data_IF_324015373672
#
_entry.id   IF_324015373672
#
_cell.length_a   1.000
_cell.length_b   1.000
_cell.length_c   1.000
_cell.angle_alpha   90.00
_cell.angle_beta   90.00
_cell.angle_gamma   90.00
#
_symmetry.space_group_name_H-M   'P 1'
#
loop_
_entity.id
_entity.type
_entity.pdbx_description
1 polymer ?
#
# COMPACT_ATOMS: atom_id res chain seq x y z
N UNK A 1 1.47 -28.90 53.44
CA UNK A 1 0.60 -30.06 52.61
C UNK A 1 -0.65 -29.54 52.35
N UNK A 2 -1.73 -29.02 51.39
CA UNK A 2 -2.05 -29.19 51.07
C UNK A 2 -2.64 -29.96 49.83
N UNK A 3 -3.48 -30.92 49.66
CA UNK A 3 -3.94 -31.24 48.83
C UNK A 3 -4.75 -30.88 47.69
N UNK A 4 -4.50 -30.99 46.51
CA UNK A 4 -5.15 -30.82 45.13
C UNK A 4 -6.57 -31.69 45.45
N UNK A 5 -7.49 -30.62 44.32
CA UNK A 5 -9.00 -31.59 44.29
C UNK A 5 -9.26 -32.02 42.94
N UNK A 6 -10.56 -32.78 43.06
CA UNK A 6 -10.54 -34.09 42.20
C UNK A 6 -10.64 -33.70 40.87
N UNK A 7 -10.53 -32.60 40.00
CA UNK A 7 -10.26 -32.22 38.79
C UNK A 7 -9.29 -32.39 38.14
N UNK A 8 -7.93 -32.49 38.45
CA UNK A 8 -6.42 -32.68 38.40
C UNK A 8 -6.20 -34.23 38.08
N UNK A 9 -6.98 -35.08 37.93
CA UNK A 9 -6.98 -36.61 38.13
C UNK A 9 -7.28 -37.12 36.29
N UNK A 10 -7.61 -36.42 35.42
CA UNK A 10 -7.84 -37.07 33.94
C UNK A 10 -6.91 -36.31 33.12
N UNK A 11 -6.17 -36.61 33.44
CA UNK A 11 -4.87 -36.64 31.79
C UNK A 11 -3.45 -36.96 31.69
N UNK A 12 -3.40 -38.38 32.98
CA UNK A 12 -2.43 -39.35 32.36
C UNK A 12 -2.67 -40.71 32.74
N UNK A 13 -2.97 -41.29 31.53
CA UNK A 13 -2.68 -42.43 31.64
C UNK A 13 -3.25 -43.25 30.01
N UNK A 14 -2.83 -43.09 29.52
CA UNK A 14 -2.48 -44.19 28.10
C UNK A 14 -0.87 -43.89 27.38
N UNK A 15 -0.03 -44.75 28.07
CA UNK A 15 0.37 -45.74 27.30
C UNK A 15 1.86 -46.30 28.47
N UNK A 16 1.70 -46.98 28.92
CA UNK A 16 2.99 -48.03 29.21
C UNK A 16 2.06 -49.27 29.73
N UNK A 17 2.14 -50.32 29.16
CA UNK A 17 2.11 -52.22 29.52
C UNK A 17 2.98 -52.61 28.15
N UNK A 18 4.49 -52.57 28.60
CA UNK A 18 5.48 -53.78 28.80
C UNK A 18 6.64 -53.75 28.34
N UNK A 19 7.22 -54.32 29.43
CA UNK A 19 8.39 -54.48 29.81
C UNK A 19 8.41 -55.48 30.87
N UNK A 20 8.90 -56.81 30.74
CA UNK A 20 9.94 -57.87 31.18
C UNK A 20 10.83 -58.80 30.25
N UNK A 21 11.63 -58.46 30.85
CA UNK A 21 13.40 -59.26 30.06
C UNK A 21 14.33 -58.76 29.94
N UNK A 22 15.17 -58.19 31.19
CA UNK A 22 16.61 -59.03 31.18
C UNK A 22 17.91 -58.82 30.40
N UNK A 23 18.95 -57.97 30.92
CA UNK A 23 19.90 -58.16 30.95
C UNK A 23 21.31 -58.05 29.92
N UNK A 24 22.75 -56.89 30.40
CA UNK A 24 23.65 -57.58 29.84
C UNK A 24 24.25 -56.04 28.43
N UNK A 25 25.11 -55.64 28.61
CA UNK A 25 25.54 -54.62 27.51
C UNK A 25 26.57 -55.13 26.30
N UNK A 26 26.94 -54.45 25.65
CA UNK A 26 28.75 -54.15 26.35
C UNK A 26 29.07 -52.41 25.61
N UNK A 27 30.40 -52.20 25.90
CA UNK A 27 31.31 -51.24 25.17
C UNK A 27 32.36 -51.61 24.51
N UNK A 28 32.45 -50.85 23.72
CA UNK A 28 34.25 -50.85 23.08
C UNK A 28 35.11 -51.88 21.93
N UNK A 29 34.78 -51.67 21.33
CA UNK A 29 36.06 -51.48 20.43
C UNK A 29 36.76 -51.98 19.16
N UNK A 30 37.27 -51.92 18.03
CA UNK A 30 38.21 -52.36 17.75
C UNK A 30 38.17 -53.08 15.73
N UNK A 31 38.38 -52.50 14.74
CA UNK A 31 39.51 -52.54 13.47
C UNK A 31 39.19 -53.56 12.42
N UNK A 32 39.02 -52.65 11.23
CA UNK A 32 39.67 -53.46 9.68
C UNK A 32 38.71 -54.69 9.27
N UNK A 33 38.83 -54.38 7.88
CA UNK A 33 39.16 -53.88 6.71
C UNK A 33 38.53 -54.35 5.44
N UNK A 34 37.73 -53.52 4.14
CA UNK A 34 38.44 -54.24 3.08
C UNK A 34 37.06 -54.62 2.41
N UNK A 35 36.61 -54.63 1.44
CA UNK A 35 36.19 -55.38 0.08
C UNK A 35 34.97 -56.01 -0.83
N UNK A 36 34.44 -55.09 -1.38
CA UNK A 36 34.10 -55.38 -3.34
C UNK A 36 33.14 -56.15 -3.33
N UNK A 37 32.50 -55.80 -4.09
CA UNK A 37 31.28 -56.57 -5.05
C UNK A 37 30.07 -55.83 -5.02
N UNK A 38 29.96 -55.35 -5.81
CA UNK A 38 29.89 -55.47 -7.72
C UNK A 38 28.50 -56.19 -7.96
N UNK A 39 27.20 -55.63 -7.83
CA UNK A 39 26.28 -56.19 -9.49
C UNK A 39 25.29 -55.22 -9.91
N UNK A 40 25.52 -55.07 -10.87
CA UNK A 40 24.30 -54.52 -11.78
C UNK A 40 23.18 -55.23 -12.26
N UNK A 41 22.40 -55.13 -12.30
CA UNK A 41 21.53 -55.89 -13.35
C UNK A 41 19.77 -54.98 -13.58
N UNK A 42 19.22 -54.28 -13.98
CA UNK A 42 19.02 -54.05 -15.67
C UNK A 42 17.40 -53.98 -15.85
N UNK A 43 17.03 -52.78 -16.84
CA UNK A 43 15.91 -52.72 -17.62
C UNK A 43 14.35 -53.23 -16.98
N UNK A 44 13.49 -52.24 -17.03
CA UNK A 44 13.12 -51.42 -18.74
C UNK A 44 12.01 -51.98 -19.07
N UNK A 45 10.81 -50.71 -19.41
CA UNK A 45 9.89 -50.66 -20.31
C UNK A 45 8.50 -49.52 -19.26
N UNK A 46 8.29 -48.53 -19.94
CA UNK A 46 7.91 -48.09 -21.44
C UNK A 46 6.52 -48.03 -21.45
N UNK A 47 5.68 -47.29 -21.50
CA UNK A 47 4.36 -47.20 -22.78
C UNK A 47 3.03 -47.57 -21.92
N UNK A 48 2.17 -46.65 -21.54
CA UNK A 48 0.67 -46.21 -22.46
C UNK A 48 -0.60 -45.59 -21.84
N UNK A 49 -0.93 -44.92 -22.63
CA UNK A 49 -2.45 -44.12 -22.89
C UNK A 49 -3.09 -44.54 -24.02
N UNK A 50 -4.23 -44.24 -24.43
CA UNK A 50 -5.84 -44.86 -23.24
C UNK A 50 -6.02 -45.72 -24.73
N UNK A 51 -8.04 -45.65 -24.60
CA UNK A 51 -8.94 -44.32 -24.53
C UNK A 51 -10.53 -44.36 -23.78
N UNK A 52 -10.66 -43.27 -23.74
CA UNK A 52 -12.24 -42.61 -23.52
C UNK A 52 -13.43 -43.87 -23.15
N UNK A 53 -14.66 -43.35 -22.67
CA UNK A 53 -15.61 -42.71 -22.92
C UNK A 53 -17.05 -43.27 -22.14
N UNK A 54 -17.88 -42.18 -21.42
CA UNK A 54 -19.46 -42.40 -22.15
C UNK A 54 -20.04 -41.04 -21.05
N UNK A 55 -20.72 -40.14 -21.80
CA UNK A 55 -22.09 -39.16 -21.63
C UNK A 55 -23.15 -39.98 -20.53
N UNK A 56 -24.35 -39.43 -19.71
CA UNK A 56 -25.24 -39.42 -19.63
C UNK A 56 -26.06 -38.03 -19.33
N UNK A 57 -26.89 -37.55 -20.21
CA UNK A 57 -27.86 -36.47 -20.19
C UNK A 57 -29.15 -36.64 -20.01
N UNK A 58 -30.05 -36.07 -18.82
CA UNK A 58 -31.24 -35.83 -19.02
C UNK A 58 -32.00 -35.03 -18.34
N UNK A 59 -32.22 -33.91 -19.24
CA UNK A 59 -34.14 -33.13 -19.55
C UNK A 59 -34.41 -32.53 -18.05
N UNK A 60 -34.51 -31.26 -18.10
CA UNK A 60 -35.95 -30.62 -18.65
C UNK A 60 -37.26 -30.79 -17.50
N UNK A 61 -37.63 -29.22 -17.21
CA UNK A 61 -38.88 -28.69 -16.93
C UNK A 61 -38.90 -27.48 -16.51
N UNK A 62 -39.63 -26.90 -17.30
CA UNK A 62 -40.17 -25.43 -17.07
C UNK A 62 -41.72 -25.98 -17.01
N UNK A 63 -43.14 -24.85 -16.92
CA UNK A 63 -43.74 -23.55 -17.47
C UNK A 63 -43.87 -22.09 -16.10
N UNK A 64 -43.90 -21.37 -16.90
CA UNK A 64 -44.99 -20.34 -17.00
C UNK A 64 -45.14 -18.98 -15.75
N UNK A 65 -45.51 -17.45 -16.37
CA UNK A 65 -44.99 -16.74 -16.06
C UNK A 65 -45.86 -15.76 -15.60
N UNK A 66 -45.18 -14.39 -15.38
CA UNK A 66 -45.78 -13.08 -15.36
C UNK A 66 -45.89 -11.78 -13.68
N UNK A 67 -45.87 -11.22 -13.86
CA UNK A 67 -45.15 -9.94 -14.16
C UNK A 67 -44.70 -8.57 -13.31
N UNK A 68 -43.42 -7.65 -13.61
CA UNK A 68 -43.50 -6.59 -13.68
C UNK A 68 -42.19 -5.77 -13.03
N UNK A 69 -41.15 -4.86 -14.19
CA UNK A 69 -40.20 -4.31 -13.89
C UNK A 69 -40.33 -3.26 -14.96
N UNK A 70 -41.04 -1.86 -14.80
CA UNK A 70 -40.90 -0.98 -16.09
C UNK A 70 -39.69 -0.32 -15.84
N UNK A 71 -38.67 -0.24 -16.18
CA UNK A 71 -37.50 0.76 -16.08
C UNK A 71 -37.52 1.53 -17.96
N UNK A 72 -38.05 3.20 -17.71
CA UNK A 72 -38.29 3.93 -19.01
C UNK A 72 -36.61 4.22 -19.00
N UNK A 73 -36.38 4.31 -20.63
CA UNK A 73 -35.60 4.98 -21.61
C UNK A 73 -36.21 5.85 -21.92
N UNK A 74 -35.20 7.16 -21.20
CA UNK A 74 -34.77 8.27 -22.11
C UNK A 74 -33.84 8.33 -23.04
N UNK A 75 -34.66 8.46 -24.32
CA UNK A 75 -34.30 8.62 -25.78
C UNK A 75 -34.32 10.36 -26.18
N UNK A 76 -32.72 10.35 -26.25
CA UNK A 76 -32.96 11.98 -26.61
C UNK A 76 -33.48 12.22 -27.99
N UNK A 77 -33.85 13.51 -28.29
CA UNK A 77 -34.60 14.01 -29.68
C UNK A 77 -33.83 14.90 -30.05
N UNK A 78 -33.05 14.87 -31.13
CA UNK A 78 -32.07 15.87 -32.17
C UNK A 78 -33.32 16.46 -32.98
N UNK A 79 -33.02 17.86 -32.46
CA UNK A 79 -34.11 18.98 -33.99
C UNK A 79 -32.49 19.17 -34.55
N UNK A 80 -32.93 19.65 -35.50
CA UNK A 80 -31.87 20.23 -37.29
C UNK A 80 -33.32 20.63 -37.90
N UNK A 81 -32.80 21.26 -39.14
CA UNK A 81 -33.25 22.22 -40.08
C UNK A 81 -33.97 22.88 -39.34
N UNK A 82 -33.55 24.44 -40.19
CA UNK A 82 -32.81 25.01 -41.79
C UNK A 82 -32.96 26.61 -41.30
N UNK A 83 -32.09 26.72 -42.48
CA UNK A 83 -32.33 28.41 -43.43
C UNK A 83 -31.59 29.66 -42.97
N UNK A 84 -31.32 30.34 -43.63
CA UNK A 84 -30.66 30.37 -45.19
C UNK A 84 -29.68 31.77 -45.19
N UNK A 85 -28.52 31.27 -46.30
CA UNK A 85 -27.74 32.52 -47.04
C UNK A 85 -27.19 33.73 -46.13
N UNK A 86 -26.07 33.80 -46.44
CA UNK A 86 -25.31 35.45 -46.80
C UNK A 86 -25.54 35.87 -48.57
N UNK A 87 -25.08 37.07 -48.63
CA UNK A 87 -24.23 37.70 -49.46
C UNK A 87 -23.84 38.93 -48.75
N UNK A 88 -22.39 38.63 -48.55
CA UNK A 88 -21.26 39.45 -49.65
C UNK A 88 -21.26 40.68 -50.07
N UNK A 89 -19.60 41.33 -49.46
CA UNK A 89 -18.85 42.50 -50.41
C UNK A 89 -19.31 43.83 -49.82
N UNK A 90 -18.36 44.40 -49.33
CA UNK A 90 -17.24 45.42 -49.98
C UNK A 90 -16.09 45.69 -49.19
N UNK A 91 -15.36 46.05 -50.19
CA UNK A 91 -13.60 46.15 -49.37
C UNK A 91 -13.49 48.31 -49.59
N UNK A 92 -13.14 48.51 -48.97
CA UNK A 92 -12.21 49.81 -48.81
C UNK A 92 -12.01 50.69 -47.67
N UNK A 93 -10.31 50.62 -47.60
CA UNK A 93 -9.32 51.61 -47.94
C UNK A 93 -8.85 52.26 -46.21
N UNK A 94 -7.58 51.68 -45.92
CA UNK A 94 -6.95 52.44 -44.74
C UNK A 94 -7.32 54.11 -44.76
N UNK A 95 -6.29 54.79 -44.29
CA UNK A 95 -5.57 55.04 -43.46
C UNK A 95 -5.05 55.40 -41.56
N UNK A 96 -4.32 55.33 -41.15
CA UNK A 96 -3.70 55.55 -39.86
C UNK A 96 -2.99 57.05 -39.84
N UNK A 97 -3.49 57.53 -38.58
CA UNK A 97 -3.05 58.83 -37.91
C UNK A 97 -3.19 58.83 -36.03
N UNK A 98 -2.19 59.75 -35.53
CA UNK A 98 -1.76 58.85 -34.30
C UNK A 98 -2.41 59.37 -33.22
N UNK A 99 -2.24 59.17 -31.97
CA UNK A 99 -2.49 59.94 -30.66
C UNK A 99 -1.24 59.72 -29.60
N UNK A 100 -1.25 60.91 -29.25
CA UNK A 100 0.38 61.61 -28.57
C UNK A 100 0.51 61.65 -27.42
N UNK A 101 1.11 61.46 -26.71
CA UNK A 101 1.57 61.78 -25.36
C UNK A 101 0.86 62.62 -24.83
N UNK A 102 0.55 62.31 -23.33
CA UNK A 102 -0.04 63.79 -22.19
C UNK A 102 0.62 62.94 -20.91
N UNK A 103 1.27 63.77 -20.23
CA UNK A 103 2.02 63.53 -18.94
C UNK A 103 0.93 64.36 -17.53
N UNK A 104 1.22 63.80 -16.83
CA UNK A 104 1.46 64.49 -15.26
C UNK A 104 -0.34 63.92 -14.30
N UNK A 105 0.23 64.32 -13.40
CA UNK A 105 0.39 63.12 -12.16
C UNK A 105 -0.69 63.14 -11.00
N UNK A 106 -0.30 62.14 -9.83
CA UNK A 106 -0.89 62.58 -8.22
C UNK A 106 0.03 61.42 -7.79
N UNK A 107 0.21 62.29 -6.60
CA UNK A 107 1.02 61.30 -5.69
C UNK A 107 -0.04 60.71 -4.41
N UNK A 108 0.38 59.88 -3.65
CA UNK A 108 0.39 59.22 -2.21
C UNK A 108 -0.94 59.90 -1.35
N UNK A 109 -1.51 58.46 -0.94
CA UNK A 109 -1.81 58.51 0.28
C UNK A 109 -1.72 57.56 1.01
N UNK A 110 -0.80 57.28 2.27
CA UNK A 110 0.03 56.92 3.02
C UNK A 110 -0.81 56.77 4.27
N UNK A 111 -1.54 55.33 4.82
CA UNK A 111 -1.55 55.37 6.24
C UNK A 111 -0.79 54.18 6.73
N UNK A 112 0.18 54.15 7.26
CA UNK A 112 0.25 52.75 8.35
C UNK A 112 0.24 52.40 9.97
N UNK A 113 -0.58 51.64 9.66
CA UNK A 113 -0.17 51.09 11.23
C UNK A 113 0.91 49.40 11.36
N UNK A 114 1.28 49.96 11.55
CA UNK A 114 2.70 49.02 11.86
C UNK A 114 2.71 48.91 13.88
N UNK A 115 2.82 47.83 14.36
CA UNK A 115 2.92 47.20 15.33
C UNK A 115 3.15 45.72 14.76
N UNK A 116 4.41 45.14 15.51
CA UNK A 116 5.60 45.55 15.63
C UNK A 116 6.49 44.17 15.75
N UNK A 117 6.86 43.71 14.64
CA UNK A 117 7.75 42.63 14.76
C UNK A 117 9.26 42.87 13.89
N UNK A 118 10.55 42.82 14.44
CA UNK A 118 11.44 43.11 13.70
C UNK A 118 12.07 42.05 12.78
N UNK A 119 12.79 42.59 11.99
CA UNK A 119 13.95 42.42 10.65
C UNK A 119 14.56 41.03 10.87
N UNK A 120 14.19 39.92 9.92
CA UNK A 120 15.45 39.69 8.79
C UNK A 120 15.09 39.63 7.37
N UNK A 121 16.16 39.74 7.01
CA UNK A 121 16.63 40.01 5.12
C UNK A 121 15.60 39.20 3.97
N UNK A 122 15.35 39.76 2.99
CA UNK A 122 15.20 39.52 1.47
C UNK A 122 16.37 39.21 0.64
N UNK A 123 16.07 37.92 0.38
CA UNK A 123 17.36 37.82 -0.51
C UNK A 123 16.53 36.84 -1.55
N UNK A 124 16.55 36.77 -2.71
CA UNK A 124 16.22 36.07 -4.22
C UNK A 124 14.94 35.45 -4.41
N UNK A 125 13.66 35.66 -5.02
CA UNK A 125 12.81 35.07 -5.89
C UNK A 125 13.41 36.17 -7.38
N UNK A 126 14.04 34.77 -8.56
CA UNK A 126 14.07 35.47 -9.66
C UNK A 126 12.53 35.23 -10.42
N UNK A 127 12.05 35.78 -11.68
CA UNK A 127 11.62 36.05 -12.38
C UNK A 127 10.94 34.97 -13.10
N UNK A 128 9.59 35.10 -12.72
CA UNK A 128 8.50 34.40 -13.95
C UNK A 128 7.98 35.78 -14.49
N UNK A 129 8.19 35.00 -15.98
CA UNK A 129 7.53 35.89 -17.06
C UNK A 129 6.12 35.93 -16.64
N UNK A 130 5.11 36.30 -16.90
CA UNK A 130 3.86 36.80 -17.32
C UNK A 130 3.60 36.50 -18.94
N UNK A 131 3.16 35.76 -19.39
CA UNK A 131 2.74 35.56 -20.71
C UNK A 131 1.15 36.00 -20.74
N UNK A 132 0.75 36.90 -21.49
CA UNK A 132 -0.72 37.40 -21.85
C UNK A 132 -1.58 35.81 -22.32
N UNK A 133 -2.60 35.78 -21.55
CA UNK A 133 -3.88 35.23 -22.02
C UNK A 133 -4.87 36.17 -22.61
N UNK A 134 -5.28 35.97 -23.40
CA UNK A 134 -6.39 37.28 -23.86
C UNK A 134 -7.74 36.20 -23.32
N UNK A 135 -8.68 36.97 -22.76
CA UNK A 135 -10.30 36.28 -22.49
C UNK A 135 -10.96 37.23 -23.70
N UNK A 136 -11.90 36.46 -24.58
CA UNK A 136 -13.12 36.81 -25.54
C UNK A 136 -14.29 36.93 -24.28
N UNK A 137 -14.79 37.49 -24.07
CA UNK A 137 -16.06 37.74 -23.98
C UNK A 137 -16.54 38.95 -23.07
N UNK A 138 -17.92 39.56 -24.09
CA UNK A 138 -18.42 40.64 -23.65
C UNK A 138 -19.70 40.60 -22.34
N UNK A 139 -19.69 41.79 -21.49
CA UNK A 139 -20.40 41.71 -20.65
C UNK A 139 -21.66 42.78 -21.10
N UNK A 140 -22.84 42.88 -20.99
CA UNK A 140 -23.38 44.30 -21.27
C UNK A 140 -23.65 45.05 -20.22
N UNK A 141 -23.40 46.47 -20.60
CA UNK A 141 -23.95 47.37 -19.49
C UNK A 141 -25.36 47.64 -19.13
N UNK A 142 -25.49 47.18 -17.87
CA UNK A 142 -27.07 48.00 -17.47
C UNK A 142 -27.27 49.18 -17.00
N UNK A 143 -27.78 49.78 -17.59
CA UNK A 143 -27.86 51.11 -17.26
C UNK A 143 -28.67 51.56 -15.81
N UNK A 144 -28.26 52.40 -14.60
CA UNK A 144 -28.55 52.37 -13.87
C UNK A 144 -30.13 53.41 -13.46
N UNK A 145 -30.95 52.49 -13.60
CA UNK A 145 -32.37 53.52 -12.73
C UNK A 145 -32.64 53.45 -11.47
N UNK A 146 -32.99 54.39 -10.41
CA UNK A 146 -32.85 54.53 -9.45
C UNK A 146 -33.85 52.94 -8.51
N UNK A 147 -33.00 52.77 -7.41
CA UNK A 147 -33.22 51.78 -6.68
C UNK A 147 -33.76 52.16 -5.21
N UNK A 148 -34.76 52.03 -4.01
CA UNK A 148 -34.88 52.31 -2.94
C UNK A 148 -33.80 51.99 -1.72
N UNK A 149 -33.46 52.78 -0.85
CA UNK A 149 -32.60 52.67 0.15
C UNK A 149 -32.64 51.27 0.80
N UNK A 150 -34.03 50.45 1.25
CA UNK A 150 -33.57 49.52 2.07
C UNK A 150 -33.88 48.11 1.22
N UNK A 151 -33.27 48.34 -0.08
CA UNK A 151 -33.36 47.40 -1.01
C UNK A 151 -31.51 46.58 -0.96
N UNK A 152 -30.81 47.65 -0.73
CA UNK A 152 -29.50 47.73 -0.80
C UNK A 152 -28.56 46.41 0.58
N UNK A 153 -29.33 46.57 1.52
CA UNK A 153 -28.65 45.51 2.64
C UNK A 153 -28.80 44.24 2.43
N UNK A 154 -28.91 43.43 1.15
CA UNK A 154 -29.17 42.07 1.07
C UNK A 154 -28.15 41.53 -0.48
N UNK A 155 -27.66 42.05 -0.95
CA UNK A 155 -27.00 41.77 -1.88
C UNK A 155 -25.85 41.27 -1.83
N UNK A 156 -25.38 40.27 -1.49
CA UNK A 156 -23.96 40.19 -1.59
C UNK A 156 -22.91 39.66 -2.78
N UNK A 157 -22.37 40.68 -2.88
CA UNK A 157 -21.52 40.72 -4.08
C UNK A 157 -20.49 39.80 -4.45
N UNK A 158 -20.73 38.48 -4.73
CA UNK A 158 -19.69 37.41 -4.69
C UNK A 158 -19.09 37.64 -6.15
N UNK A 159 -17.77 38.53 -5.93
CA UNK A 159 -16.96 38.76 -6.49
C UNK A 159 -15.96 38.14 -5.60
N UNK A 160 -15.71 37.13 -5.68
CA UNK A 160 -14.40 36.66 -4.77
C UNK A 160 -13.05 36.61 -5.85
N UNK A 161 -12.32 37.52 -4.74
CA UNK A 161 -10.75 37.64 -5.37
C UNK A 161 -9.85 35.98 -5.61
N UNK A 162 -10.35 35.38 -6.18
CA UNK A 162 -9.37 34.00 -6.57
C UNK A 162 -8.12 34.68 -6.57
N UNK A 163 -7.16 35.40 -5.27
CA UNK A 163 -6.29 34.71 -5.21
C UNK A 163 -5.59 33.51 -5.96
N UNK A 164 -4.73 34.03 -6.34
CA UNK A 164 -3.62 32.16 -6.71
C UNK A 164 -2.72 31.88 -5.90
N UNK A 165 -3.63 30.74 -5.32
CA UNK A 165 -3.18 29.77 -4.39
C UNK A 165 -3.67 28.78 -4.92
N UNK A 166 -3.23 27.77 -5.34
CA UNK A 166 -3.33 26.75 -6.34
C UNK A 166 -4.57 26.08 -5.17
N UNK A 167 -5.70 25.31 -5.98
CA UNK A 167 -6.78 24.80 -5.39
C UNK A 167 -5.23 23.41 -4.98
N UNK A 168 -5.75 23.08 -3.61
CA UNK A 168 -4.67 21.86 -3.25
C UNK A 168 -5.04 20.51 -3.68
N UNK A 169 -4.17 20.08 -4.20
CA UNK A 169 -4.30 18.92 -4.74
C UNK A 169 -4.37 17.90 -3.20
N UNK A 170 -5.68 17.43 -3.41
CA UNK A 170 -5.71 16.51 -2.61
C UNK A 170 -4.47 15.48 -2.44
N UNK A 171 -4.56 15.25 -1.13
CA UNK A 171 -3.34 14.44 -0.43
C UNK A 171 -3.04 12.86 -1.02
N UNK A 172 -2.43 12.38 -1.84
CA UNK A 172 -2.10 11.03 -1.99
C UNK A 172 -1.78 10.12 -0.86
N UNK A 173 -2.39 9.29 -0.82
CA UNK A 173 -2.92 8.19 0.28
C UNK A 173 -2.74 6.83 -0.48
N UNK A 174 -1.61 6.17 -0.05
CA UNK A 174 -1.28 4.79 -0.43
C UNK A 174 -0.82 3.59 0.71
N UNK A 175 -1.69 2.77 1.09
CA UNK A 175 -1.96 2.01 1.50
C UNK A 175 -0.78 0.97 1.48
N UNK A 176 0.46 0.88 1.99
CA UNK A 176 1.61 0.14 1.75
C UNK A 176 1.10 -1.36 1.28
N UNK A 177 0.01 -1.89 2.52
CA UNK A 177 -0.14 -3.43 2.67
C UNK A 177 -1.12 -3.55 2.63
N UNK A 178 -1.65 -4.29 1.42
CA UNK A 178 -3.31 -5.26 1.80
C UNK A 178 -3.03 -6.59 1.24
N UNK A 179 -3.97 -7.42 1.48
CA UNK A 179 -4.19 -9.07 1.54
C UNK A 179 -5.76 -8.89 0.08
N UNK A 180 -5.32 -9.81 -0.77
CA UNK A 180 -6.32 -10.28 -2.07
C UNK A 180 -5.91 -12.02 -1.67
N UNK A 181 -7.35 -12.45 -1.47
CA UNK A 181 -7.66 -14.37 -1.27
C UNK A 181 -8.70 -14.48 -2.13
N UNK A 182 -8.61 -15.78 -2.58
CA UNK A 182 -9.58 -16.37 -3.16
C UNK A 182 -9.88 -18.01 -2.44
N UNK A 183 -8.91 -18.81 -1.49
CA UNK A 183 -8.41 -19.97 -0.99
C UNK A 183 -9.73 -20.06 -0.13
N UNK A 184 -10.79 -19.77 0.31
CA UNK A 184 -11.87 -19.97 1.56
C UNK A 184 -11.06 -18.99 2.91
N UNK A 185 -11.26 -19.36 3.98
CA UNK A 185 -11.06 -18.55 5.26
C UNK A 185 -9.81 -18.16 5.62
N UNK A 186 -9.21 -17.67 5.87
CA UNK A 186 -7.68 -17.36 6.67
C UNK A 186 -7.23 -18.54 7.97
N UNK A 187 -6.50 -18.95 7.45
CA UNK A 187 -5.75 -20.27 8.47
C UNK A 187 -5.29 -19.64 10.02
N UNK A 188 -5.09 -18.10 9.94
CA UNK A 188 -4.49 -17.65 11.29
C UNK A 188 -6.12 -16.57 11.82
N UNK A 189 -6.36 -16.93 12.70
CA UNK A 189 -7.46 -16.08 13.46
C UNK A 189 -7.80 -14.09 13.65
N UNK A 190 -6.81 -14.19 13.52
CA UNK A 190 -6.53 -12.48 13.38
C UNK A 190 -6.98 -11.84 12.19
N UNK A 191 -7.19 -12.67 10.58
CA UNK A 191 -7.23 -12.30 9.34
C UNK A 191 -8.76 -12.42 9.79
N UNK A 192 -9.50 -11.31 9.07
CA UNK A 192 -10.84 -11.76 8.64
C UNK A 192 -11.38 -12.89 8.51
N UNK A 193 -12.79 -13.65 9.02
CA UNK A 193 -12.84 -14.73 8.62
C UNK A 193 -14.14 -14.81 7.53
N UNK A 194 -13.61 -15.03 6.01
CA UNK A 194 -14.36 -14.40 5.05
C UNK A 194 -12.94 -15.12 3.95
N UNK A 195 -14.23 -16.10 2.82
CA UNK A 195 -13.97 -17.43 2.11
C UNK A 195 -13.10 -16.48 1.16
N UNK A 196 -13.28 -15.16 0.75
CA UNK A 196 -12.68 -14.76 -0.55
C UNK A 196 -12.78 -13.26 0.29
N UNK A 197 -11.70 -12.10 -0.40
CA UNK A 197 -11.60 -10.52 0.05
C UNK A 197 -10.97 -10.47 -1.92
N UNK A 198 -11.87 -10.10 -2.81
CA UNK A 198 -10.89 -9.55 -4.12
C UNK A 198 -10.78 -8.47 -4.04
N UNK A 199 -10.48 -7.95 -5.84
CA UNK A 199 -9.77 -6.37 -5.72
C UNK A 199 -11.43 -5.86 -6.03
N UNK A 200 -12.57 -6.19 -6.13
CA UNK A 200 -13.23 -5.38 -6.21
C UNK A 200 -13.97 -4.73 -4.70
N UNK A 201 -13.45 -5.99 -3.64
CA UNK A 201 -14.11 -5.63 -1.92
C UNK A 201 -13.29 -4.50 -1.69
N UNK A 202 -11.57 -4.81 -1.91
CA UNK A 202 -10.76 -3.85 -2.10
C UNK A 202 -11.03 -2.40 -1.94
N UNK A 203 -11.45 -2.42 -3.71
CA UNK A 203 -11.50 -0.95 -4.41
C UNK A 203 -12.97 -0.17 -3.38
N UNK A 204 -14.15 -1.29 -3.32
CA UNK A 204 -14.94 -0.42 -2.68
C UNK A 204 -14.93 0.42 -1.28
N UNK A 205 -14.16 -0.71 -0.43
CA UNK A 205 -13.82 -0.08 0.74
C UNK A 205 -12.42 0.82 0.64
N UNK A 206 -11.14 1.05 -0.12
CA UNK A 206 -10.89 1.84 -0.04
C UNK A 206 -11.14 2.96 -0.63
N UNK A 207 -11.89 3.20 -1.43
CA UNK A 207 -12.91 4.43 -1.59
C UNK A 207 -13.72 5.17 -0.61
N UNK A 208 -14.06 3.98 0.03
CA UNK A 208 -15.12 4.50 1.67
C UNK A 208 -14.06 5.01 2.54
N UNK A 209 -12.73 4.47 2.54
CA UNK A 209 -12.12 5.23 3.29
C UNK A 209 -11.23 6.48 2.98
N UNK A 210 -11.29 6.83 1.64
CA UNK A 210 -10.56 8.06 0.95
C UNK A 210 -9.28 7.75 0.64
N UNK A 211 -8.75 6.37 0.35
CA UNK A 211 -7.63 5.46 -0.27
C UNK A 211 -7.31 5.62 -1.54
N UNK A 212 -6.25 6.09 -2.43
CA UNK A 212 -6.41 6.18 -3.92
C UNK A 212 -5.59 5.40 -4.11
N UNK A 213 -4.63 4.42 -3.73
CA UNK A 213 -4.06 3.31 -4.01
C UNK A 213 -3.52 2.16 -2.70
N UNK A 214 -3.16 1.36 -3.25
CA UNK A 214 -2.71 -0.06 -2.27
C UNK A 214 -1.79 -0.59 -2.90
N UNK A 215 -0.52 -0.96 -1.93
CA UNK A 215 0.33 -2.11 -2.34
C UNK A 215 -0.34 -3.83 -2.07
N UNK A 216 -0.11 -4.42 -2.83
CA UNK A 216 -0.85 -5.67 -2.93
C UNK A 216 0.20 -6.64 -2.57
N UNK A 217 0.36 -7.21 -0.74
CA UNK A 217 1.58 -8.33 -0.53
C UNK A 217 0.64 -9.68 -0.45
N UNK A 218 0.49 -10.70 -1.91
CA UNK A 218 0.24 -12.02 -1.67
C UNK A 218 0.85 -13.32 -0.61
N UNK A 219 -0.30 -13.41 -0.07
CA UNK A 219 0.27 -14.51 1.52
C UNK A 219 -0.04 -15.93 0.27
N UNK A 220 0.92 -15.98 0.00
CA UNK A 220 1.19 -17.46 -1.06
C UNK A 220 1.73 -18.75 -0.08
N UNK A 221 1.66 -18.19 1.02
CA UNK A 221 1.45 -20.05 2.10
C UNK A 221 0.59 -20.58 1.94
N UNK A 222 -0.70 -20.05 2.10
CA UNK A 222 -1.66 -20.09 2.45
C UNK A 222 -3.01 -20.05 1.10
N UNK A 223 -2.62 -19.27 -0.14
CA UNK A 223 -3.16 -18.98 -1.22
C UNK A 223 -2.53 -18.94 -2.50
N UNK A 224 -1.98 -20.15 -2.57
CA UNK A 224 -0.89 -19.83 -4.17
C UNK A 224 -1.54 -19.47 -5.10
N UNK A 225 -2.39 -19.21 -5.10
CA UNK A 225 -2.65 -17.61 -6.34
C UNK A 225 -3.19 -16.60 -6.34
N UNK A 226 -2.63 -16.49 -4.70
CA UNK A 226 -2.43 -14.78 -4.78
C UNK A 226 -1.73 -14.01 -5.51
N UNK A 227 -0.79 -14.48 -5.87
CA UNK A 227 0.19 -13.56 -7.18
C UNK A 227 -0.50 -13.57 -8.19
N UNK A 228 -0.90 -14.03 -8.62
CA UNK A 228 -2.30 -14.24 -9.83
C UNK A 228 -3.17 -13.49 -9.37
N UNK A 229 -3.88 -13.65 -8.24
CA UNK A 229 -4.98 -12.41 -8.25
C UNK A 229 -4.69 -11.19 -7.66
N UNK A 230 -3.60 -10.85 -7.54
CA UNK A 230 -2.37 -9.60 -7.41
C UNK A 230 -1.91 -8.76 -8.82
N UNK A 231 -1.87 -9.38 -9.48
CA UNK A 231 -1.15 -9.35 -10.54
C UNK A 231 -2.70 -9.37 -11.57
N UNK A 232 -3.40 -9.95 -11.60
CA UNK A 232 -4.74 -9.34 -12.71
C UNK A 232 -5.32 -8.27 -12.14
N UNK A 233 -5.79 -8.13 -10.43
CA UNK A 233 -5.56 -6.60 -9.72
C UNK A 233 -4.99 -5.60 -10.79
N UNK A 234 -4.37 -5.62 -10.34
CA UNK A 234 -3.03 -4.56 -10.96
C UNK A 234 -2.89 -4.45 -12.62
N UNK A 235 -3.06 -5.40 -13.17
CA UNK A 235 -3.33 -4.96 -14.69
C UNK A 235 -4.89 -4.61 -15.11
N UNK A 236 -5.69 -4.74 -13.96
CA UNK A 236 -7.15 -4.06 -14.20
C UNK A 236 -7.32 -2.82 -14.22
N UNK A 237 -6.54 -2.56 -12.67
CA UNK A 237 -6.36 -0.99 -12.11
C UNK A 237 -5.05 -0.65 -11.92
N UNK A 238 -4.10 -0.07 -13.10
CA UNK A 238 -2.48 -0.11 -12.54
C UNK A 238 -2.25 1.03 -11.89
N UNK A 239 -3.55 2.02 -12.11
CA UNK A 239 -2.98 2.92 -11.21
C UNK A 239 -3.18 2.75 -9.44
N UNK A 240 -4.71 1.92 -9.07
CA UNK A 240 -5.09 1.88 -7.85
C UNK A 240 -4.08 0.78 -7.29
N UNK A 241 -3.24 -0.18 -7.63
CA UNK A 241 -2.38 -1.26 -7.42
C UNK A 241 -0.97 -1.82 -8.09
N UNK A 242 0.12 -1.65 -7.17
CA UNK A 242 0.72 -2.28 -7.31
C UNK A 242 1.47 -3.57 -6.34
N UNK A 243 2.28 -4.56 -6.70
CA UNK A 243 2.65 -5.63 -5.89
C UNK A 243 4.01 -5.54 -5.56
N UNK A 244 4.31 -5.99 -4.27
CA UNK A 244 5.38 -6.58 -3.69
C UNK A 244 5.10 -8.15 -3.58
N UNK A 245 5.43 -8.75 -4.55
CA UNK A 245 4.88 -10.22 -5.09
C UNK A 245 6.00 -11.29 -4.24
N UNK A 246 6.06 -12.66 -4.24
CA UNK A 246 7.08 -13.64 -3.55
C UNK A 246 7.34 -15.18 -4.74
N UNK A 247 8.18 -15.62 -4.29
CA UNK A 247 8.35 -16.86 -5.10
C UNK A 247 9.00 -17.58 -4.38
N UNK A 248 8.94 -19.00 -4.40
CA UNK A 248 9.92 -20.03 -3.58
C UNK A 248 11.39 -19.59 -3.42
N UNK A 249 11.94 -19.63 -2.38
CA UNK A 249 13.33 -18.80 -2.07
C UNK A 249 14.15 -20.64 -2.01
N UNK A 250 13.81 -21.60 -1.98
CA UNK A 250 14.26 -22.94 -1.74
C UNK A 250 14.53 -23.41 -2.69
N UNK A 251 14.11 -22.91 -4.39
CA UNK A 251 13.96 -23.56 -6.04
C UNK A 251 15.06 -22.85 -6.08
N UNK A 252 16.08 -23.64 -7.08
CA UNK A 252 17.30 -23.27 -7.87
C UNK A 252 16.62 -22.40 -9.19
N UNK A 253 15.76 -22.84 -9.33
CA UNK A 253 14.77 -21.77 -10.76
C UNK A 253 14.78 -20.33 -10.64
N UNK A 254 14.26 -20.38 -9.01
CA UNK A 254 13.76 -19.00 -8.39
C UNK A 254 14.95 -17.88 -8.55
N UNK A 255 16.14 -18.45 -8.59
CA UNK A 255 17.28 -17.66 -8.92
C UNK A 255 17.23 -16.50 -9.91
N UNK A 256 16.80 -17.12 -11.16
CA UNK A 256 16.49 -16.46 -12.36
C UNK A 256 15.01 -15.43 -12.56
N UNK A 257 14.33 -15.95 -11.73
CA UNK A 257 12.89 -14.75 -11.52
C UNK A 257 13.67 -13.33 -11.05
N UNK A 258 14.36 -13.21 -10.09
CA UNK A 258 14.83 -11.71 -9.81
C UNK A 258 15.04 -10.86 -10.81
N UNK A 259 15.80 -11.29 -12.41
CA UNK A 259 16.53 -10.44 -12.85
C UNK A 259 14.81 -9.83 -14.09
N UNK A 260 13.83 -10.89 -13.98
CA UNK A 260 12.72 -10.74 -14.89
C UNK A 260 11.35 -9.75 -13.90
N UNK A 261 11.65 -10.15 -12.57
CA UNK A 261 10.73 -10.18 -11.32
C UNK A 261 9.36 -8.62 -11.93
N UNK A 262 10.14 -7.52 -11.94
CA UNK A 262 9.48 -6.28 -12.18
C UNK A 262 9.00 -6.48 -14.05
N UNK A 263 9.36 -7.32 -14.42
CA UNK A 263 8.11 -7.37 -15.83
C UNK A 263 6.93 -7.77 -15.49
N UNK A 264 6.32 -8.55 -14.37
CA UNK A 264 4.97 -9.07 -14.22
C UNK A 264 4.23 -7.56 -13.97
N UNK A 265 3.02 -7.38 -14.73
CA UNK A 265 2.07 -6.47 -14.10
C UNK A 265 2.42 -5.98 -13.23
N UNK A 266 2.56 -4.39 -12.93
CA UNK A 266 2.13 -4.28 -11.28
C UNK A 266 3.52 -4.87 -9.96
N UNK A 267 4.31 -5.24 -10.83
CA UNK A 267 5.31 -6.41 -10.12
C UNK A 267 6.61 -5.38 -9.76
N UNK A 268 6.13 -4.85 -8.20
CA UNK A 268 7.63 -3.62 -7.93
C UNK A 268 8.89 -4.26 -7.29
N UNK A 269 8.35 -5.51 -6.86
CA UNK A 269 9.36 -5.89 -5.51
C UNK A 269 9.19 -6.91 -4.93
N UNK A 270 9.62 -7.44 -3.69
CA UNK A 270 9.31 -9.00 -3.44
C UNK A 270 8.75 -8.62 -1.74
N UNK A 271 7.99 -9.04 -1.26
CA UNK A 271 7.73 -9.26 0.39
C UNK A 271 7.88 -10.80 0.71
N UNK A 272 8.94 -11.44 1.48
CA UNK A 272 8.67 -12.15 1.79
C UNK A 272 8.49 -12.55 3.79
N UNK A 273 7.97 -13.62 3.97
CA UNK A 273 7.67 -14.16 5.39
C UNK A 273 7.73 -15.17 5.53
N UNK A 274 8.88 -15.62 6.95
CA UNK A 274 9.66 -16.56 7.40
C UNK A 274 8.91 -17.13 8.64
N UNK A 275 7.70 -18.46 8.00
CA UNK A 275 6.95 -19.02 8.95
C UNK A 275 7.78 -20.34 9.78
N UNK A 276 7.51 -20.72 11.22
CA UNK A 276 7.72 -22.18 11.65
C UNK A 276 7.13 -23.03 11.14
N UNK A 277 8.10 -23.78 11.51
CA UNK A 277 9.28 -24.26 12.08
C UNK A 277 10.50 -24.33 10.42
N UNK A 278 10.39 -24.28 9.49
CA UNK A 278 11.21 -24.90 8.53
C UNK A 278 11.72 -23.57 8.26
N UNK A 279 11.13 -22.72 7.72
CA UNK A 279 11.50 -21.05 6.97
C UNK A 279 11.93 -20.79 8.20
N UNK A 280 11.94 -20.11 9.44
CA UNK A 280 12.04 -19.25 10.81
C UNK A 280 14.42 -19.29 10.33
N UNK A 281 14.61 -19.89 10.16
CA UNK A 281 16.17 -19.91 10.17
C UNK A 281 16.81 -19.62 8.87
N UNK A 282 15.71 -19.54 7.75
CA UNK A 282 16.23 -19.37 6.57
C UNK A 282 17.49 -18.17 6.40
N UNK A 283 16.23 -16.94 7.26
CA UNK A 283 17.50 -15.41 6.81
C UNK A 283 18.79 -15.59 7.63
N UNK A 284 19.22 -16.72 8.76
CA UNK A 284 20.53 -16.33 9.19
C UNK A 284 21.12 -17.80 9.00
N UNK A 285 20.59 -18.83 8.60
CA UNK A 285 21.35 -19.90 8.38
C UNK A 285 21.96 -20.19 6.81
N UNK A 286 21.85 -19.70 5.91
CA UNK A 286 22.33 -19.26 4.56
C UNK A 286 21.77 -19.69 3.04
N UNK A 287 20.41 -20.21 3.34
CA UNK A 287 19.62 -20.62 2.43
C UNK A 287 19.43 -19.30 1.61
N UNK A 288 19.18 -18.10 1.89
CA UNK A 288 18.63 -17.11 1.00
C UNK A 288 19.74 -15.92 0.88
N UNK A 289 20.91 -16.14 1.17
CA UNK A 289 22.61 -15.46 1.07
C UNK A 289 22.35 -14.60 -0.11
N UNK A 290 22.13 -15.77 -1.33
CA UNK A 290 21.59 -15.41 -2.49
C UNK A 290 21.09 -14.65 -3.28
N UNK A 291 19.94 -14.06 -2.31
CA UNK A 291 19.06 -13.17 -2.75
C UNK A 291 19.33 -11.83 -2.46
N UNK A 292 20.53 -11.77 -1.61
CA UNK A 292 21.10 -10.13 -1.56
C UNK A 292 21.61 -9.46 -2.38
N UNK A 293 22.55 -9.79 -3.21
CA UNK A 293 23.62 -9.32 -4.24
C UNK A 293 22.31 -9.85 -5.40
N UNK A 294 21.70 -10.44 -5.84
CA UNK A 294 20.82 -10.59 -6.87
C UNK A 294 19.47 -9.64 -7.01
N UNK A 295 19.15 -9.36 -5.65
CA UNK A 295 18.07 -7.99 -5.61
C UNK A 295 18.55 -6.88 -5.38
N UNK A 296 19.92 -6.92 -4.82
CA UNK A 296 20.61 -5.40 -5.47
C UNK A 296 20.95 -5.09 -6.54
N UNK A 297 21.29 -5.84 -7.42
CA UNK A 297 22.01 -6.07 -8.46
C UNK A 297 20.70 -5.60 -9.98
N UNK A 298 19.73 -6.32 -9.51
CA UNK A 298 18.18 -5.81 -10.15
C UNK A 298 17.64 -4.68 -9.52
N UNK A 299 17.48 -4.26 -8.73
CA UNK A 299 17.18 -2.69 -8.33
C UNK A 299 15.73 -3.18 -7.50
N UNK A 300 15.80 -4.49 -6.97
CA UNK A 300 14.28 -5.33 -6.44
C UNK A 300 14.16 -4.84 -5.20
N UNK A 301 13.31 -4.16 -4.44
CA UNK A 301 13.11 -3.63 -3.67
C UNK A 301 12.50 -5.12 -2.45
N UNK A 302 12.77 -5.36 -1.19
CA UNK A 302 12.81 -6.35 -0.50
C UNK A 302 11.72 -6.08 0.68
N UNK A 303 10.75 -6.46 0.90
CA UNK A 303 10.20 -6.32 2.21
C UNK A 303 9.94 -7.75 2.76
N UNK A 304 10.29 -7.56 4.15
CA UNK A 304 10.41 -8.56 5.36
C UNK A 304 9.72 -8.32 6.14
N UNK A 305 9.03 -9.88 6.77
CA UNK A 305 8.91 -9.75 8.00
C UNK A 305 9.61 -10.10 9.33
N UNK A 306 10.58 -9.22 9.39
CA UNK A 306 11.93 -9.49 10.07
C UNK A 306 12.14 -9.58 11.39
N UNK A 307 10.89 -9.73 12.10
CA UNK A 307 11.26 -9.12 14.05
C UNK A 307 12.36 -10.39 14.37
N UNK A 308 11.94 -11.28 14.22
CA UNK A 308 13.23 -12.27 14.44
C UNK A 308 14.07 -13.00 13.96
N UNK A 309 14.93 -11.30 13.42
CA UNK A 309 16.01 -11.70 12.55
C UNK A 309 16.69 -9.95 12.05
N UNK A 310 16.54 -9.03 12.79
CA UNK A 310 16.90 -7.52 13.11
C UNK A 310 17.78 -7.53 12.75
N UNK A 311 19.24 -8.47 13.82
CA UNK A 311 20.56 -7.95 13.27
C UNK A 311 20.81 -8.67 12.21
N UNK A 312 20.47 -9.37 11.44
CA UNK A 312 20.97 -10.34 10.10
C UNK A 312 20.27 -9.20 9.16
N UNK A 313 18.91 -7.84 8.84
CA UNK A 313 18.92 -6.99 8.53
C UNK A 313 19.99 -5.95 8.26
N UNK A 314 20.56 -5.81 9.64
CA UNK A 314 21.68 -4.75 9.47
C UNK A 314 22.70 -5.08 8.53
N UNK A 315 22.86 -6.45 8.95
CA UNK A 315 24.23 -6.76 8.35
C UNK A 315 24.32 -7.15 7.10
N UNK A 316 22.83 -7.29 6.11
CA UNK A 316 22.68 -7.45 4.68
C UNK A 316 22.59 -6.26 4.31
N UNK A 317 21.83 -4.58 5.26
CA UNK A 317 21.82 -3.29 4.55
C UNK A 317 23.20 -2.79 4.50
N UNK A 318 24.15 -3.30 5.26
CA UNK A 318 25.78 -2.88 5.18
C UNK A 318 26.13 -2.98 4.09
N UNK A 319 26.04 -5.08 3.83
CA UNK A 319 27.13 -5.15 2.84
C UNK A 319 26.29 -5.21 1.70
N UNK A 320 24.84 -4.13 1.62
CA UNK A 320 24.18 -3.89 0.22
C UNK A 320 23.51 -2.81 0.17
N UNK A 321 24.47 -1.50 0.33
CA UNK A 321 24.49 -0.27 0.43
C UNK A 321 23.49 0.03 -0.84
N UNK A 322 23.11 -0.50 -1.84
CA UNK A 322 22.10 0.02 -2.87
C UNK A 322 20.60 -1.08 -2.79
N UNK A 323 20.96 -2.20 -2.34
CA UNK A 323 19.49 -2.50 -1.57
C UNK A 323 18.49 -2.33 -0.53
N UNK A 324 16.77 -1.49 -1.54
CA UNK A 324 16.21 -1.21 -0.65
C UNK A 324 15.23 -2.26 -0.01
N UNK A 325 15.24 -2.26 1.59
CA UNK A 325 15.25 -2.81 2.11
C UNK A 325 13.99 -2.46 3.36
N UNK A 326 12.88 -3.22 3.62
CA UNK A 326 11.78 -2.92 4.18
C UNK A 326 11.00 -3.54 5.65
N UNK A 327 10.74 -2.84 6.62
CA UNK A 327 10.38 -3.59 7.67
C UNK A 327 9.37 -3.35 7.63
N UNK A 328 8.36 -4.97 7.39
CA UNK A 328 6.81 -5.15 7.89
C UNK A 328 7.02 -4.77 9.04
N UNK A 329 5.51 -3.87 9.42
CA UNK A 329 4.44 -3.87 10.79
C UNK A 329 5.42 -3.54 11.67
N UNK A 330 6.25 -2.09 11.28
CA UNK A 330 6.93 -1.85 12.57
C UNK A 330 7.81 -2.72 12.85
N UNK A 331 8.12 -3.34 12.41
CA UNK A 331 9.59 -4.39 13.10
C UNK A 331 9.31 -5.32 13.87
N UNK A 332 7.76 -5.09 14.57
CA UNK A 332 7.37 -6.19 15.74
C UNK A 332 7.05 -7.88 15.48
N UNK A 333 7.62 -8.54 17.20
CA UNK A 333 6.85 -9.76 16.79
C UNK A 333 5.62 -9.80 16.73
N UNK A 334 5.42 -10.78 15.76
CA UNK A 334 4.00 -11.29 15.59
C UNK A 334 3.29 -12.58 16.80
N UNK A 335 1.93 -12.16 16.60
CA UNK A 335 1.38 -13.37 18.18
C UNK A 335 1.63 -13.06 19.33
N UNK A 336 1.95 -12.27 19.64
CA UNK A 336 2.45 -11.39 21.36
C UNK A 336 1.25 -10.78 21.90
N UNK A 337 0.46 -11.01 22.97
CA UNK A 337 -0.67 -10.09 23.56
C UNK A 337 -0.22 -9.20 24.48
N UNK A 338 0.69 -9.17 25.64
CA UNK A 338 1.30 -8.42 26.44
C UNK A 338 2.26 -7.23 25.66
N UNK A 339 1.56 -5.67 25.95
CA UNK A 339 2.01 -4.46 25.76
C UNK A 339 3.60 -4.18 25.80
N UNK A 340 4.38 -4.80 26.60
CA UNK A 340 5.61 -5.38 26.98
C UNK A 340 6.54 -6.29 26.21
N UNK A 341 5.70 -7.09 25.79
CA UNK A 341 6.07 -8.33 24.42
C UNK A 341 5.98 -7.58 23.17
N UNK A 342 4.84 -7.17 22.90
CA UNK A 342 4.92 -6.34 21.74
C UNK A 342 5.93 -5.14 21.50
N UNK A 343 6.45 -4.40 22.13
CA UNK A 343 7.61 -3.49 21.69
C UNK A 343 8.98 -4.66 22.66
N UNK A 344 9.13 -5.36 22.65
CA UNK A 344 9.97 -5.81 23.53
C UNK A 344 11.38 -5.48 22.45
N UNK A 345 11.04 -5.83 21.23
CA UNK A 345 12.57 -5.39 20.11
C UNK A 345 12.72 -3.91 19.89
N UNK A 346 11.77 -2.96 20.16
CA UNK A 346 11.88 -1.67 19.31
C UNK A 346 13.22 -1.03 19.25
N UNK A 347 13.89 -1.30 20.50
CA UNK A 347 15.25 -0.83 20.14
C UNK A 347 16.14 -1.14 19.36
N UNK A 348 15.71 -2.32 18.96
CA UNK A 348 16.84 -3.04 18.04
C UNK A 348 16.09 -2.78 16.30
N UNK A 349 14.88 -2.17 16.24
CA UNK A 349 14.48 -1.87 14.93
C UNK A 349 15.16 -0.87 15.23
N UNK A 350 14.74 0.17 16.29
CA UNK A 350 15.28 1.76 16.06
C UNK A 350 17.26 1.73 15.43
N UNK A 351 17.65 0.95 16.14
CA UNK A 351 19.16 0.58 15.27
C UNK A 351 19.24 0.32 14.45
N UNK A 352 17.94 0.17 13.03
CA UNK A 352 18.44 -0.05 11.75
C UNK A 352 18.25 1.42 11.09
N UNK A 353 17.93 2.29 11.94
CA UNK A 353 17.60 3.48 11.12
C UNK A 353 18.49 4.30 10.77
N UNK A 354 19.87 3.78 11.46
CA UNK A 354 21.52 4.03 10.54
C UNK A 354 21.39 3.48 8.99
N UNK A 355 20.97 2.53 8.68
CA UNK A 355 20.73 2.50 7.43
C UNK A 355 19.66 3.29 6.63
N UNK A 356 20.32 3.90 5.71
CA UNK A 356 19.67 4.56 4.68
C UNK A 356 18.70 4.55 4.01
N UNK A 357 19.10 2.57 3.33
CA UNK A 357 18.37 1.69 2.69
C UNK A 357 17.61 0.96 3.48
N UNK A 358 17.43 1.27 4.42
CA UNK A 358 16.55 0.36 5.17
C UNK A 358 15.02 1.29 5.29
N UNK A 359 13.65 1.12 5.10
CA UNK A 359 12.88 1.77 5.65
C UNK A 359 12.09 1.21 6.11
N UNK A 360 10.56 1.44 6.88
CA UNK A 360 9.70 0.73 7.60
C UNK A 360 8.32 0.78 6.74
N UNK A 361 7.41 -0.04 7.33
CA UNK A 361 5.91 0.29 7.20
C UNK A 361 5.89 0.06 8.40
N UNK A 362 4.84 1.79 8.83
CA UNK A 362 3.83 1.52 9.74
C UNK A 362 2.71 0.89 10.06
N UNK A 363 2.25 -0.02 8.67
CA UNK A 363 1.10 -1.25 8.98
C UNK A 363 0.67 -2.18 10.21
N UNK A 364 -0.53 -2.26 9.90
CA UNK A 364 -1.27 -2.25 11.39
C UNK A 364 -1.09 -1.87 12.61
N UNK A 365 -1.01 -0.90 12.75
CA UNK A 365 -0.45 0.30 14.30
C UNK A 365 -2.01 0.26 14.70
N UNK A 366 -3.32 0.01 14.44
CA UNK A 366 -4.37 -0.24 15.42
C UNK A 366 -4.30 -1.34 16.12
N UNK A 367 -3.91 -2.40 15.89
CA UNK A 367 -3.49 -4.00 15.99
C UNK A 367 -2.99 -3.80 17.19
N UNK A 368 -1.69 -3.12 17.57
CA UNK A 368 -1.14 -3.24 18.79
C UNK A 368 -1.43 -2.52 19.82
N UNK A 369 -3.20 -1.40 19.88
CA UNK A 369 -3.40 -1.02 21.16
C UNK A 369 -4.24 -1.90 21.89
N UNK A 370 -4.08 -1.74 22.96
CA UNK A 370 -5.38 -2.27 23.88
C UNK A 370 -6.30 -1.19 24.30
N UNK A 371 -6.26 0.15 23.73
CA UNK A 371 -7.56 1.08 24.18
C UNK A 371 -8.22 1.28 22.77
N UNK A 372 -9.17 2.39 22.87
CA UNK A 372 -10.20 2.30 21.94
C UNK A 372 -9.79 3.46 20.98
N UNK A 373 -10.12 3.71 19.83
CA UNK A 373 -9.62 4.67 18.99
C UNK A 373 -9.78 5.88 19.95
N UNK A 374 -8.86 7.17 20.00
CA UNK A 374 -7.91 6.97 18.75
C UNK A 374 -6.60 6.26 18.99
N UNK A 375 -6.40 5.03 20.24
CA UNK A 375 -5.70 3.89 20.06
C UNK A 375 -4.78 4.97 21.18
N UNK A 376 -4.35 5.63 22.34
CA UNK A 376 -3.45 6.55 22.65
C UNK A 376 -2.54 5.97 23.22
N UNK A 377 -2.28 4.72 23.49
CA UNK A 377 -1.29 4.01 24.23
C UNK A 377 0.04 3.44 23.32
N UNK A 378 -0.36 3.71 21.69
CA UNK A 378 0.65 3.55 20.77
C UNK A 378 1.25 4.85 20.63
N UNK A 379 0.97 5.86 20.65
CA UNK A 379 1.17 7.43 19.56
C UNK A 379 2.42 7.20 20.18
N UNK A 380 3.21 7.35 21.53
CA UNK A 380 4.78 7.46 22.07
C UNK A 380 5.53 6.95 21.41
N UNK A 381 5.02 5.37 20.76
CA UNK A 381 5.96 4.38 19.93
C UNK A 381 6.15 4.50 18.43
N UNK A 382 4.43 4.99 17.90
CA UNK A 382 4.68 5.36 16.88
C UNK A 382 5.88 6.73 16.58
N UNK A 383 5.60 7.72 17.07
CA UNK A 383 6.73 9.12 17.14
C UNK A 383 8.09 8.19 17.58
N UNK A 384 8.20 7.54 18.46
CA UNK A 384 10.18 6.93 18.07
C UNK A 384 10.19 6.61 17.27
N UNK A 385 9.48 5.83 16.44
CA UNK A 385 9.85 5.07 15.39
C UNK A 385 9.77 6.19 13.94
N UNK A 386 9.06 7.11 14.13
CA UNK A 386 9.30 8.20 12.87
C UNK A 386 10.27 8.93 13.19
N UNK A 387 10.58 9.43 14.82
CA UNK A 387 11.55 9.93 14.70
C UNK A 387 12.83 9.25 14.10
N UNK A 388 13.08 8.15 14.21
CA UNK A 388 14.36 7.94 14.15
C UNK A 388 14.32 7.53 12.48
N UNK A 389 13.60 6.54 11.82
CA UNK A 389 12.89 6.69 10.44
C UNK A 389 13.73 7.82 9.68
N UNK A 390 12.43 8.76 9.63
CA UNK A 390 11.91 9.96 8.98
C UNK A 390 10.84 9.96 7.98
N UNK A 391 10.19 10.76 7.71
CA UNK A 391 9.20 10.53 6.58
C UNK A 391 9.37 9.89 5.15
N UNK A 392 10.48 9.74 5.30
CA UNK A 392 10.88 9.96 3.58
C UNK A 392 10.86 7.81 3.28
N UNK A 393 11.41 7.05 5.00
CA UNK A 393 11.36 6.20 4.91
C UNK A 393 10.26 5.32 5.83
N UNK A 394 9.21 5.76 6.45
CA UNK A 394 7.82 5.42 7.38
C UNK A 394 6.37 5.29 6.49
N UNK A 395 6.24 3.94 5.98
CA UNK A 395 5.39 4.18 5.17
C UNK A 395 3.96 4.24 5.96
N UNK A 396 3.02 4.45 5.59
CA UNK A 396 1.59 4.20 6.19
C UNK A 396 1.19 3.02 5.43
N UNK A 397 0.51 2.59 6.44
CA UNK A 397 -0.79 1.48 5.55
C UNK A 397 -1.43 0.94 6.64
N UNK A 398 -2.31 0.14 6.87
CA UNK A 398 -3.21 -0.55 7.29
C UNK A 398 -3.17 -2.34 7.72
N UNK A 399 -2.71 -2.84 7.03
CA UNK A 399 -2.86 -4.35 6.73
C UNK A 399 -4.54 -4.41 7.41
N UNK A 400 -5.18 -3.94 6.09
CA UNK A 400 -7.05 -3.81 6.67
C UNK A 400 -7.59 -5.21 7.20
N UNK A 401 -7.15 -6.12 6.48
CA UNK A 401 -7.84 -7.50 6.73
C UNK A 401 -7.46 -7.87 7.81
N UNK A 402 -6.40 -7.94 8.74
CA UNK A 402 -6.39 -8.15 10.15
C UNK A 402 -6.99 -6.43 11.52
N UNK A 403 -7.55 -5.51 10.49
CA UNK A 403 -7.91 -4.59 11.44
C UNK A 403 -8.89 -5.15 12.29
N UNK A 404 -9.00 -4.70 13.61
CA UNK A 404 -10.41 -4.17 14.15
C UNK A 404 -11.17 -3.16 13.89
N UNK A 405 -10.21 -2.24 12.60
CA UNK A 405 -11.17 -1.04 12.41
C UNK A 405 -11.12 -0.79 10.96
N UNK A 406 -12.51 0.20 11.07
CA UNK A 406 -12.67 0.51 8.99
C UNK A 406 -11.06 1.38 8.78
N UNK A 407 -11.32 1.31 7.19
CA UNK A 407 -9.88 1.91 6.93
C UNK A 407 -9.67 3.42 7.43
N UNK A 408 -10.86 4.22 7.55
CA UNK A 408 -11.27 5.79 8.45
C UNK A 408 -10.57 6.06 9.02
N UNK A 409 -10.68 4.73 10.22
CA UNK A 409 -10.02 4.96 11.70
C UNK A 409 -8.31 4.80 11.15
N UNK A 410 -7.99 3.60 10.28
CA UNK A 410 -6.52 4.21 10.16
C UNK A 410 -6.30 5.52 9.61
N UNK A 411 -6.89 5.96 8.88
CA UNK A 411 -6.11 7.58 7.87
C UNK A 411 -6.28 7.89 9.08
N UNK A 412 -7.28 8.56 9.81
CA UNK A 412 -7.44 9.07 10.74
C UNK A 412 -6.49 9.08 11.85
N UNK A 413 -5.92 8.05 12.45
CA UNK A 413 -5.01 7.66 13.06
C UNK A 413 -3.59 8.77 12.67
N UNK A 414 -3.73 8.60 11.53
CA UNK A 414 -2.11 9.43 11.10
C UNK A 414 -2.43 10.66 10.93
N UNK A 415 -3.83 11.15 10.21
CA UNK A 415 -3.84 12.37 9.48
C UNK A 415 -4.46 13.69 10.50
N UNK A 416 -5.11 12.82 11.66
CA UNK A 416 -5.66 13.70 12.55
C UNK A 416 -4.65 13.58 13.91
N UNK A 417 -4.57 12.52 14.56
CA UNK A 417 -4.84 12.24 16.11
C UNK A 417 -3.04 12.21 16.30
N UNK A 418 -1.95 12.37 15.33
CA UNK A 418 -0.81 12.66 15.35
C UNK A 418 -0.73 13.70 15.43
N UNK A 419 -0.83 14.86 15.78
CA UNK A 419 -0.58 16.20 15.85
C UNK A 419 1.03 16.37 15.53
N UNK A 420 1.92 15.75 15.67
CA UNK A 420 3.33 16.21 15.06
C UNK A 420 3.23 15.48 13.29
N UNK A 421 2.43 14.51 13.25
CA UNK A 421 2.59 14.31 11.67
C UNK A 421 2.03 15.31 10.38
N UNK A 422 2.03 15.95 10.11
CA UNK A 422 1.61 17.37 9.47
C UNK A 422 2.47 17.72 8.23
N UNK A 423 1.80 18.82 7.22
CA UNK A 423 2.60 19.26 6.15
C UNK A 423 3.01 17.98 4.95
N UNK A 424 4.34 18.67 4.60
CA UNK A 424 5.14 17.56 3.49
C UNK A 424 5.15 16.33 4.24
N UNK A 425 5.57 16.39 5.67
CA UNK A 425 5.97 15.07 6.11
C UNK A 425 4.79 13.54 6.39
N UNK A 426 3.52 14.97 6.53
CA UNK A 426 2.36 13.64 6.19
C UNK A 426 2.24 13.46 5.15
N UNK A 427 2.31 14.41 3.37
CA UNK A 427 2.16 13.90 2.43
C UNK A 427 3.12 11.98 2.52
N UNK A 428 4.22 12.39 2.77
CA UNK A 428 5.38 11.40 2.44
C UNK A 428 5.17 10.24 3.05
N UNK A 429 4.67 10.55 4.30
CA UNK A 429 4.20 9.14 4.96
C UNK A 429 2.61 8.77 4.38
N UNK A 430 2.14 9.01 3.89
CA UNK A 430 0.77 8.36 3.59
C UNK A 430 0.62 8.15 2.17
N UNK A 431 1.75 8.34 1.58
CA UNK A 431 1.87 7.91 -0.39
C UNK A 431 3.14 8.04 -0.58
N UNK A 432 3.13 9.31 -0.97
CA UNK A 432 4.55 9.74 -1.60
C UNK A 432 6.16 9.22 -1.41
N UNK A 433 6.30 8.77 -0.10
CA UNK A 433 7.62 8.03 0.50
C UNK A 433 7.65 6.55 -0.34
N UNK A 434 6.73 5.30 -0.09
CA UNK A 434 6.42 4.72 -0.57
C UNK A 434 6.33 4.34 -2.41
N UNK A 435 5.53 5.45 -2.50
CA UNK A 435 5.45 5.45 -4.06
C UNK A 435 7.40 5.10 -4.55
N UNK A 436 7.61 6.76 -4.02
CA UNK A 436 9.64 6.93 -4.77
C UNK A 436 10.53 5.97 -4.23
N UNK A 437 9.90 4.88 -2.75
CA UNK A 437 10.68 4.06 -2.50
C UNK A 437 10.96 3.13 -3.41
N UNK A 438 9.49 2.83 -3.88
CA UNK A 438 9.25 1.00 -4.51
C UNK A 438 9.48 1.29 -6.36
N UNK A 439 9.41 2.20 -6.60
CA UNK A 439 9.92 3.24 -8.10
C UNK A 439 7.97 3.15 -8.51
N UNK A 440 6.89 3.29 -7.88
CA UNK A 440 6.03 3.06 -8.85
C UNK A 440 5.45 4.48 -9.04
N UNK A 441 5.88 4.62 -10.58
CA UNK A 441 5.51 5.98 -11.22
C UNK A 441 3.71 6.67 -11.27
N UNK A 442 3.56 7.46 -10.54
CA UNK A 442 1.94 8.07 -10.44
C UNK A 442 2.05 9.19 -10.56
#
# INVERSE_FOLDING_TARGET
MMRPSPEERRLYHVSRVEAQGLSRGPGRSRRSARRSGAARWFAGAASLYPPNAARRSRKRSTPSPRPGNTVAILTSVNWSTSDVRAPAQLRAVLPAAPVTSTVCPLKSVMVAILAGIPDWDLLQLASCRLTEAVCPHSIPLIRAGSLDPEEVANVRCAVGFRGFWGEGEDMLIVDAQIHLWNAGNPTSATHRQVPAYLKDDALEEMDAGGVDAALLTPHTPWDPNANELAIEAARQHPDRFAILGNFPLDKPESRALVDTWKQRPGMLGCRFTFPPPHQSKWPTDGTIDWLWPAAERAGLPIALMAANFLPKVGEVAQRHPNLKLILDHLGRPSGVTSPSERWANLQEVLALAKYPNVAMKATGAPSYSDQPYPFRDIHDKLRQLYDAFGPARWFWGTDITRMPCPWRQCVTLFTEELPWLRGRDLELVMGRAVCDWVGWKR
#
